data_IF_261607322220
#
_entry.id   IF_261607322220
#
_cell.length_a   1.000
_cell.length_b   1.000
_cell.length_c   1.000
_cell.angle_alpha   90.00
_cell.angle_beta   90.00
_cell.angle_gamma   90.00
#
_symmetry.space_group_name_H-M   'P 1'
#
loop_
_entity.id
_entity.type
_entity.pdbx_description
1 polymer ?
#
# COMPACT_ATOMS: atom_id res chain seq x y z
N UNK A 1 -8.94 20.58 -5.07
CA UNK A 1 -7.29 19.91 -5.75
C UNK A 1 -7.63 18.45 -5.19
N UNK A 2 -8.04 17.71 -6.22
CA UNK A 2 -7.64 16.18 -6.15
C UNK A 2 -6.58 15.64 -5.47
N UNK A 3 -6.60 15.51 -4.08
CA UNK A 3 -5.52 15.08 -3.39
C UNK A 3 -5.53 13.36 -3.50
N UNK A 4 -6.46 12.70 -3.74
CA UNK A 4 -6.57 11.22 -3.48
C UNK A 4 -7.23 10.97 -5.13
N UNK A 5 -7.07 9.33 -5.50
CA UNK A 5 -8.06 8.68 -6.58
C UNK A 5 -9.12 8.41 -5.50
N UNK A 6 -10.42 8.25 -6.31
CA UNK A 6 -11.52 7.81 -5.92
C UNK A 6 -11.42 6.39 -5.83
N UNK A 7 -12.19 5.20 -5.60
CA UNK A 7 -12.54 4.27 -6.16
C UNK A 7 -13.31 4.15 -7.88
N UNK A 8 -14.00 4.88 -8.41
CA UNK A 8 -14.22 5.43 -9.26
C UNK A 8 -12.74 5.85 -10.32
N UNK A 9 -12.27 6.68 -10.00
CA UNK A 9 -10.38 7.00 -10.60
C UNK A 9 -9.84 5.95 -10.65
N UNK A 10 -9.82 4.65 -9.37
CA UNK A 10 -9.20 3.65 -9.93
C UNK A 10 -9.64 2.86 -11.17
N UNK A 11 -10.89 2.85 -11.24
CA UNK A 11 -11.30 1.79 -12.18
C UNK A 11 -11.24 2.30 -13.39
N UNK A 12 -10.90 3.56 -13.60
CA UNK A 12 -10.60 4.18 -14.92
C UNK A 12 -9.01 3.95 -15.28
N UNK A 13 -8.16 4.47 -14.07
CA UNK A 13 -6.55 3.75 -13.93
C UNK A 13 -6.78 2.26 -13.96
N UNK A 14 -7.40 1.25 -13.48
CA UNK A 14 -7.29 -0.06 -13.92
C UNK A 14 -7.72 -0.51 -15.52
N UNK A 15 -8.45 0.25 -15.81
CA UNK A 15 -8.69 -0.16 -17.38
C UNK A 15 -7.80 0.68 -18.49
N UNK A 16 -6.98 1.52 -18.14
CA UNK A 16 -5.71 2.04 -18.52
C UNK A 16 -4.58 1.24 -18.72
N UNK A 17 -4.22 0.17 -17.45
CA UNK A 17 -3.07 -0.49 -16.98
C UNK A 17 -3.36 -1.64 -17.61
N UNK A 18 -4.51 -2.01 -18.13
CA UNK A 18 -4.60 -2.71 -19.01
C UNK A 18 -3.63 -3.08 -19.94
N UNK A 19 -3.56 -2.35 -20.42
CA UNK A 19 -1.94 -2.14 -21.46
C UNK A 19 -0.90 -3.22 -21.09
N UNK A 20 -0.47 -3.12 -19.87
CA UNK A 20 0.46 -3.67 -19.03
C UNK A 20 0.62 -5.29 -19.01
N UNK A 21 -0.78 -5.88 -19.22
CA UNK A 21 -0.59 -7.24 -19.51
C UNK A 21 -0.53 -7.90 -20.01
N UNK A 22 0.75 -9.18 -19.94
CA UNK A 22 1.67 -9.66 -20.74
C UNK A 22 2.98 -8.67 -20.16
N UNK A 23 3.23 -7.93 -19.95
CA UNK A 23 3.80 -7.55 -19.75
C UNK A 23 4.95 -7.97 -18.59
N UNK A 24 6.60 -7.45 -18.51
CA UNK A 24 7.37 -8.37 -17.65
C UNK A 24 7.72 -7.25 -16.86
N UNK A 25 7.75 -7.35 -15.21
CA UNK A 25 8.42 -6.63 -14.35
C UNK A 25 9.91 -6.60 -14.55
N UNK A 26 10.36 -5.65 -14.79
CA UNK A 26 11.70 -4.99 -14.69
C UNK A 26 12.62 -4.88 -13.76
N UNK A 27 11.66 -3.97 -12.84
CA UNK A 27 12.48 -3.63 -11.57
C UNK A 27 11.13 -3.03 -10.61
N UNK A 28 11.11 -2.54 -9.19
CA UNK A 28 10.73 -2.24 -8.10
C UNK A 28 11.76 -1.16 -7.99
N UNK A 29 11.61 0.37 -7.82
CA UNK A 29 12.41 1.09 -6.65
C UNK A 29 11.27 2.04 -5.77
N UNK A 30 12.04 2.30 -4.88
CA UNK A 30 11.71 3.00 -3.69
C UNK A 30 12.27 4.55 -4.16
N UNK A 31 11.11 5.91 -4.01
CA UNK A 31 11.92 6.85 -4.04
C UNK A 31 11.63 7.55 -2.28
N UNK A 32 10.95 6.97 -1.46
CA UNK A 32 10.66 7.65 -0.23
C UNK A 32 10.15 6.31 0.59
N UNK A 33 9.53 6.76 1.71
CA UNK A 33 8.50 5.89 2.55
C UNK A 33 7.16 5.23 2.02
N UNK A 34 6.79 6.18 1.26
CA UNK A 34 5.63 6.31 1.02
C UNK A 34 5.47 6.11 -0.60
N UNK A 35 6.46 6.24 -1.54
CA UNK A 35 7.03 6.66 -2.95
C UNK A 35 7.12 5.36 -2.98
N UNK A 36 6.85 4.61 -4.18
CA UNK A 36 7.19 3.59 -4.97
C UNK A 36 6.84 2.98 -6.19
N UNK A 37 7.85 2.93 -7.09
CA UNK A 37 7.87 2.89 -8.53
C UNK A 37 7.63 1.31 -9.32
N UNK A 38 6.97 1.08 -10.64
CA UNK A 38 7.47 -0.12 -10.61
C UNK A 38 7.85 0.04 -12.29
N UNK A 39 8.68 -0.21 -12.73
CA UNK A 39 8.56 -0.56 -13.91
C UNK A 39 9.10 -1.96 -14.94
N UNK A 40 7.83 -1.74 -15.82
CA UNK A 40 7.39 -2.61 -16.78
C UNK A 40 8.08 -2.66 -17.77
N UNK A 41 8.39 -3.65 -18.87
CA UNK A 41 8.41 -3.97 -20.26
C UNK A 41 7.51 -4.93 -21.25
N UNK A 42 6.90 -4.30 -22.56
CA UNK A 42 6.22 -5.05 -23.26
C UNK A 42 6.04 -4.41 -24.47
N UNK A 43 6.16 -3.20 -25.22
CA UNK A 43 6.58 -2.55 -26.06
C UNK A 43 7.18 -1.17 -25.59
N UNK A 44 7.92 -0.86 -25.08
CA UNK A 44 8.42 0.05 -24.71
C UNK A 44 8.86 -0.09 -22.89
N UNK A 45 9.45 1.56 -22.37
CA UNK A 45 9.53 1.07 -20.65
C UNK A 45 8.35 1.95 -20.24
N UNK A 46 7.49 1.14 -19.43
CA UNK A 46 6.51 1.71 -18.47
C UNK A 46 6.23 2.03 -16.98
N UNK A 47 6.58 2.99 -16.42
CA UNK A 47 6.97 3.49 -15.04
C UNK A 47 5.38 3.66 -14.60
N UNK A 48 4.74 2.75 -13.11
CA UNK A 48 4.09 2.91 -12.90
C UNK A 48 4.52 3.42 -11.85
N UNK A 49 4.07 4.96 -10.90
CA UNK A 49 4.20 5.89 -10.35
C UNK A 49 3.09 4.95 -9.03
N UNK A 50 3.56 4.90 -7.62
CA UNK A 50 2.45 4.96 -6.64
C UNK A 50 3.01 5.61 -5.53
N UNK A 51 1.96 6.80 -5.15
CA UNK A 51 2.59 7.61 -3.81
C UNK A 51 1.53 7.48 -2.89
N UNK A 52 1.93 6.74 -2.09
CA UNK A 52 0.89 6.69 -0.72
C UNK A 52 0.64 7.76 0.23
N UNK A 53 -0.45 7.97 1.23
CA UNK A 53 -1.94 7.23 0.04
C UNK A 53 -2.49 7.78 -0.61
N UNK A 54 -3.04 7.00 -1.96
CA UNK A 54 -4.56 8.00 -2.60
C UNK A 54 -3.70 8.03 -4.08
N UNK A 55 -2.62 8.11 -4.33
CA UNK A 55 -2.17 8.38 -5.89
C UNK A 55 -1.34 7.23 -6.78
N UNK A 56 -1.92 6.47 -7.60
CA UNK A 56 -1.15 6.31 -8.65
C UNK A 56 -1.27 6.39 -10.05
N UNK A 57 -0.14 6.05 -11.09
CA UNK A 57 -0.63 6.52 -12.26
C UNK A 57 0.76 6.09 -13.23
N UNK A 58 0.73 6.22 -14.29
CA UNK A 58 1.83 5.84 -15.14
C UNK A 58 2.87 7.35 -15.39
N UNK A 59 3.90 7.22 -14.73
CA UNK A 59 4.75 8.18 -14.80
C UNK A 59 5.33 8.31 -16.09
N UNK A 60 6.02 9.64 -16.99
CA UNK A 60 6.54 9.86 -17.54
C UNK A 60 7.89 10.34 -17.63
N UNK A 61 7.97 10.75 -16.44
CA UNK A 61 9.48 11.40 -15.49
C UNK A 61 10.12 10.39 -14.46
N UNK A 62 11.13 9.67 -14.93
CA UNK A 62 11.66 8.69 -14.30
C UNK A 62 12.82 9.56 -12.93
N UNK A 63 12.31 9.70 -11.58
CA UNK A 63 13.27 10.66 -10.64
C UNK A 63 14.49 9.75 -10.43
N UNK A 64 15.62 10.60 -10.16
CA UNK A 64 16.62 10.31 -9.62
C UNK A 64 16.40 8.82 -8.04
N UNK A 65 16.64 7.53 -8.23
CA UNK A 65 16.60 6.79 -7.14
C UNK A 65 17.55 7.17 -5.92
N UNK A 66 17.45 6.59 -4.96
CA UNK A 66 18.00 6.11 -3.61
C UNK A 66 19.29 4.93 -3.80
N UNK A 67 20.56 4.97 -4.37
CA UNK A 67 21.68 4.14 -4.16
C UNK A 67 21.32 2.58 -3.79
N UNK A 68 20.90 3.24 -2.43
CA UNK A 68 20.60 2.21 -1.54
C UNK A 68 19.17 1.85 -1.38
N UNK A 69 18.37 0.74 -2.05
CA UNK A 69 17.00 0.61 -1.61
C UNK A 69 15.94 -0.04 -0.69
N UNK A 70 15.51 0.13 -0.36
CA UNK A 70 14.86 -0.66 0.90
C UNK A 70 14.63 -1.97 1.34
N UNK A 71 14.58 -3.28 2.28
CA UNK A 71 14.49 -3.75 2.48
C UNK A 71 13.51 -4.41 1.48
N UNK A 72 12.20 -3.77 1.83
CA UNK A 72 11.02 -4.27 0.85
C UNK A 72 11.26 -4.15 -0.80
N UNK A 73 11.76 -3.33 -1.13
CA UNK A 73 12.05 -3.04 -2.39
C UNK A 73 13.13 -3.95 -2.83
N UNK A 74 14.55 -4.62 -2.32
CA UNK A 74 15.41 -5.67 -2.81
C UNK A 74 14.04 -7.07 -2.89
N UNK A 75 13.59 -7.44 -2.13
CA UNK A 75 12.41 -8.31 -1.52
C UNK A 75 11.61 -8.44 -2.65
N UNK A 76 10.83 -7.45 -3.54
CA UNK A 76 10.52 -7.34 -4.69
C UNK A 76 11.06 -7.18 -5.58
N UNK A 77 12.47 -7.25 -5.74
CA UNK A 77 13.58 -7.41 -7.29
C UNK A 77 13.77 -8.62 -6.76
N UNK A 78 13.98 -9.13 -6.14
CA UNK A 78 14.43 -10.61 -5.66
C UNK A 78 12.61 -11.83 -6.70
N UNK A 79 11.84 -11.47 -6.18
CA UNK A 79 10.51 -11.99 -5.90
C UNK A 79 10.00 -11.66 -7.55
N UNK A 80 10.02 -10.70 -8.14
CA UNK A 80 9.10 -10.36 -9.31
C UNK A 80 10.28 -10.04 -10.64
N UNK A 81 11.26 -10.23 -10.33
CA UNK A 81 12.57 -10.19 -11.46
C UNK A 81 11.90 -10.31 -12.54
N UNK A 82 11.32 -9.72 -13.89
CA UNK A 82 11.07 -10.68 -15.16
C UNK A 82 10.01 -11.46 -15.24
N UNK A 83 8.97 -11.00 -14.10
CA UNK A 83 7.31 -11.89 -13.73
C UNK A 83 6.60 -11.31 -14.43
N UNK A 84 6.04 -11.91 -15.61
CA UNK A 84 4.75 -11.51 -16.27
C UNK A 84 3.50 -11.05 -16.05
N UNK A 85 3.30 -9.61 -15.71
CA UNK A 85 1.70 -10.02 -15.66
C UNK A 85 0.58 -10.25 -16.33
N UNK A 86 -0.34 -11.00 -15.49
CA UNK A 86 -1.09 -12.04 -16.18
C UNK A 86 -2.83 -11.50 -15.87
N UNK A 87 -2.57 -10.85 -14.89
CA UNK A 87 -4.06 -9.81 -14.77
C UNK A 87 -3.42 -8.43 -14.04
N UNK A 88 -4.26 -7.39 -13.96
CA UNK A 88 -4.87 -6.70 -13.71
C UNK A 88 -6.38 -6.19 -12.96
N UNK A 89 -6.51 -5.87 -11.65
CA UNK A 89 -7.47 -5.85 -11.26
C UNK A 89 -8.25 -4.86 -10.36
N UNK A 90 -9.06 -4.03 -10.07
CA UNK A 90 -9.64 -3.46 -9.05
C UNK A 90 -10.24 -4.53 -8.06
N UNK A 91 -9.84 -4.69 -6.24
CA UNK A 91 -11.08 -4.98 -5.73
C UNK A 91 -12.20 -3.97 -5.33
N UNK A 92 -13.41 -4.94 -5.98
CA UNK A 92 -14.34 -4.19 -5.84
C UNK A 92 -14.83 -2.68 -6.35
N UNK A 93 -15.59 -1.73 -5.62
CA UNK A 93 -15.71 -0.45 -5.78
C UNK A 93 -14.60 0.13 -4.47
N UNK A 94 -13.12 -0.40 -4.34
CA UNK A 94 -12.25 -0.02 -3.02
C UNK A 94 -10.96 0.81 -4.06
N UNK A 95 -10.37 1.36 -3.36
CA UNK A 95 -9.16 1.79 -3.62
C UNK A 95 -8.01 0.71 -3.60
N UNK A 96 -8.18 -0.03 -3.93
CA UNK A 96 -7.52 -1.23 -3.89
C UNK A 96 -7.04 -2.00 -5.61
N UNK A 97 -5.60 -1.98 -6.22
CA UNK A 97 -5.28 -2.39 -7.15
C UNK A 97 -4.46 -3.86 -6.94
N UNK A 98 -4.85 -4.85 -7.59
CA UNK A 98 -4.23 -6.06 -7.56
C UNK A 98 -3.64 -6.43 -9.06
N UNK A 99 -2.25 -6.68 -8.87
CA UNK A 99 -1.45 -7.46 -10.11
C UNK A 99 -0.88 -8.56 -9.75
N UNK A 100 -1.87 -9.36 -10.79
CA UNK A 100 -1.19 -10.62 -10.31
C UNK A 100 -0.42 -11.34 -11.44
N UNK A 101 0.76 -11.66 -11.07
CA UNK A 101 2.26 -11.99 -11.83
C UNK A 101 2.63 -13.50 -11.56
N UNK A 102 3.22 -13.75 -12.51
CA UNK A 102 3.77 -15.43 -13.03
C UNK A 102 5.05 -15.48 -12.82
N UNK A 103 6.25 -15.44 -12.34
CA UNK A 103 7.49 -15.38 -12.20
C UNK A 103 8.13 -16.69 -11.87
N UNK A 104 9.20 -16.56 -11.78
CA UNK A 104 10.31 -17.85 -11.31
C UNK A 104 11.11 -17.78 -9.80
N UNK A 105 10.81 -18.60 -8.83
CA UNK A 105 11.62 -18.60 -7.79
C UNK A 105 12.40 -20.14 -7.14
N UNK A 106 13.54 -20.16 -6.99
CA UNK A 106 13.94 -21.55 -7.19
C UNK A 106 13.82 -22.56 -8.25
N UNK A 107 13.88 -21.91 -9.29
CA UNK A 107 13.54 -23.04 -10.48
C UNK A 107 11.85 -23.47 -10.24
N UNK A 108 10.96 -22.66 -9.54
CA UNK A 108 9.58 -23.08 -9.55
C UNK A 108 9.19 -21.72 -10.10
N UNK A 109 8.30 -22.04 -10.95
CA UNK A 109 6.90 -20.91 -11.72
C UNK A 109 5.50 -20.80 -10.18
N UNK A 110 6.05 -19.34 -9.80
CA UNK A 110 5.62 -19.06 -8.58
C UNK A 110 4.13 -18.09 -9.10
N UNK A 111 3.20 -18.29 -8.39
CA UNK A 111 2.24 -16.98 -8.69
C UNK A 111 2.15 -15.92 -7.62
N UNK A 112 1.99 -14.75 -7.87
CA UNK A 112 1.91 -13.56 -6.48
C UNK A 112 1.11 -12.69 -7.24
N UNK A 113 0.55 -12.28 -6.06
CA UNK A 113 -0.62 -11.04 -6.29
C UNK A 113 -0.01 -9.90 -5.32
N UNK A 114 0.72 -8.66 -6.04
CA UNK A 114 1.01 -7.30 -6.29
C UNK A 114 -0.02 -6.64 -5.31
N UNK A 115 -0.21 -5.92 -4.74
CA UNK A 115 -1.12 -5.47 -4.15
C UNK A 115 -0.98 -3.83 -3.57
N UNK A 116 -1.80 -2.53 -4.45
CA UNK A 116 -1.43 -1.67 -3.96
C UNK A 116 -2.38 -1.12 -3.12
N UNK A 117 -2.65 -0.77 -2.21
CA UNK A 117 -4.01 0.17 -1.31
C UNK A 117 -3.34 1.25 -1.09
N UNK A 118 -4.32 1.77 -1.69
CA UNK A 118 -4.12 3.96 -1.57
C UNK A 118 -5.35 4.05 -0.82
N UNK A 119 -6.11 3.35 0.12
CA UNK A 119 -6.67 3.87 0.83
C UNK A 119 -5.92 4.42 2.32
N UNK A 120 -5.85 5.69 3.08
CA UNK A 120 -5.10 5.49 4.02
C UNK A 120 -5.11 4.88 5.19
N UNK A 121 -3.93 4.51 5.69
CA UNK A 121 -2.46 4.87 5.75
C UNK A 121 -2.00 4.44 4.19
N UNK A 122 -2.55 3.28 3.33
CA UNK A 122 -1.84 3.04 2.29
C UNK A 122 -0.97 1.93 2.68
N UNK A 123 -0.66 0.97 1.44
CA UNK A 123 0.40 0.31 1.64
C UNK A 123 0.63 -0.31 0.32
N UNK A 124 1.68 -1.32 0.12
CA UNK A 124 1.93 -2.02 -0.89
C UNK A 124 2.68 -3.65 -0.27
N UNK A 125 1.83 -4.93 -0.84
CA UNK A 125 2.05 -5.81 -0.24
C UNK A 125 2.06 -6.75 -1.36
N UNK A 126 3.32 -7.92 -1.37
CA UNK A 126 3.14 -9.00 -2.18
C UNK A 126 3.13 -10.36 -1.42
N UNK A 127 2.01 -11.02 -2.16
CA UNK A 127 1.33 -12.18 -1.78
C UNK A 127 1.99 -13.28 -2.53
N UNK A 128 1.96 -14.33 -2.05
CA UNK A 128 2.75 -15.73 -2.93
C UNK A 128 2.93 -16.53 -1.47
N UNK A 129 3.36 -18.07 -1.99
CA UNK A 129 4.07 -18.90 -1.49
C UNK A 129 5.64 -19.00 -0.83
N UNK A 130 5.81 -19.49 0.05
CA UNK A 130 7.11 -19.87 0.81
C UNK A 130 7.49 -21.02 0.77
N UNK A 131 8.82 -21.09 0.78
CA UNK A 131 9.52 -22.43 1.09
C UNK A 131 8.68 -22.85 2.71
N UNK A 132 8.69 -24.38 2.90
CA UNK A 132 8.36 -24.72 4.47
C UNK A 132 9.50 -25.68 4.39
N UNK A 133 9.64 -26.13 5.89
CA UNK A 133 10.45 -27.27 5.74
C UNK A 133 10.11 -28.69 5.74
N UNK A 134 10.75 -29.05 4.94
CA UNK A 134 10.57 -30.27 4.23
C UNK A 134 10.49 -30.33 2.51
N UNK A 135 10.79 -29.36 2.00
CA UNK A 135 10.79 -29.13 0.82
C UNK A 135 9.81 -28.28 0.08
N UNK A 136 8.18 -28.42 1.06
CA UNK A 136 6.95 -28.44 0.25
C UNK A 136 6.93 -26.51 0.68
N UNK A 137 5.73 -25.74 0.04
CA UNK A 137 5.21 -24.76 -0.08
C UNK A 137 4.32 -24.89 0.48
N UNK A 138 4.42 -23.23 1.21
CA UNK A 138 2.96 -23.02 2.21
C UNK A 138 1.56 -22.53 0.95
N UNK A 139 0.62 -22.15 1.72
CA UNK A 139 -0.47 -21.32 1.06
C UNK A 139 0.03 -20.10 0.76
N UNK A 140 -0.64 -19.47 0.11
CA UNK A 140 -0.36 -17.75 -0.25
C UNK A 140 -0.97 -17.03 0.77
N UNK A 141 -0.06 -16.12 1.16
CA UNK A 141 0.68 -15.70 2.35
C UNK A 141 1.18 -13.97 2.25
N UNK A 142 0.87 -13.17 2.77
CA UNK A 142 1.65 -11.88 2.94
C UNK A 142 3.36 -12.49 2.79
N UNK A 143 3.90 -12.44 1.88
CA UNK A 143 5.59 -12.57 1.93
C UNK A 143 5.89 -10.88 2.47
N UNK A 144 5.60 -10.29 1.85
CA UNK A 144 6.42 -9.21 2.37
C UNK A 144 5.29 -8.03 2.48
N UNK A 145 5.92 -6.81 3.15
CA UNK A 145 4.87 -5.53 2.85
C UNK A 145 5.53 -4.01 3.02
N UNK A 146 5.37 -3.37 2.90
CA UNK A 146 5.86 -1.81 3.03
C UNK A 146 5.76 -1.83 4.81
N UNK A 147 4.41 -1.36 5.20
CA UNK A 147 4.41 -0.99 6.64
C UNK A 147 3.92 -1.75 7.10
N UNK A 148 3.94 -2.73 8.37
CA UNK A 148 2.89 -3.91 9.18
C UNK A 148 1.85 -2.75 9.59
N UNK A 149 0.24 -3.39 9.44
CA UNK A 149 -0.43 -2.46 9.64
C UNK A 149 -1.76 -3.36 10.65
N UNK A 150 -2.28 -2.61 11.63
CA UNK A 150 -3.30 -3.22 12.52
C UNK A 150 -4.74 -2.96 12.24
N UNK A 151 -5.67 -2.97 12.00
CA UNK A 151 -7.10 -2.43 11.92
C UNK A 151 -7.77 -3.00 12.75
N UNK A 152 -9.43 -2.14 13.03
CA UNK A 152 -10.06 -3.20 14.11
C UNK A 152 -10.29 -4.55 13.36
N UNK A 153 -10.75 -4.99 12.12
CA UNK A 153 -11.47 -5.59 11.57
C UNK A 153 -10.70 -6.88 10.72
N UNK A 154 -9.13 -5.96 10.74
CA UNK A 154 -8.07 -7.39 9.92
C UNK A 154 -6.36 -6.63 10.66
N UNK A 155 -5.70 -7.46 10.01
CA UNK A 155 -4.10 -7.23 10.33
C UNK A 155 -3.59 -7.70 9.04
N UNK A 156 -2.32 -6.55 8.95
CA UNK A 156 -1.76 -6.96 7.76
C UNK A 156 -0.19 -6.98 8.15
N UNK A 157 0.41 -8.21 7.67
CA UNK A 157 1.69 -8.48 8.52
C UNK A 157 2.11 -9.93 7.43
N UNK A 158 3.65 -9.94 7.16
CA UNK A 158 4.09 -10.81 7.00
C UNK A 158 3.84 -12.45 7.31
N UNK A 159 3.67 -12.98 6.47
CA UNK A 159 3.46 -15.07 7.16
C UNK A 159 1.72 -15.17 7.07
N UNK A 160 1.17 -13.89 7.47
CA UNK A 160 -0.33 -14.37 7.05
C UNK A 160 -1.28 -14.19 6.15
N UNK A 161 -2.15 -15.51 6.00
CA UNK A 161 -3.29 -14.48 4.62
C UNK A 161 -3.57 -13.14 4.33
N UNK A 162 -3.63 -12.81 3.29
CA UNK A 162 -4.46 -11.18 2.87
C UNK A 162 -5.88 -11.21 3.47
N UNK A 163 -6.70 -10.06 3.85
CA UNK A 163 -8.00 -10.03 3.54
C UNK A 163 -8.19 -8.67 3.37
N UNK A 164 -9.30 -8.25 2.11
CA UNK A 164 -9.24 -7.02 1.81
C UNK A 164 -9.90 -6.66 3.00
N UNK A 165 -10.81 -4.61 2.51
CA UNK A 165 -10.98 -4.10 3.78
C UNK A 165 -12.81 -5.14 3.52
N UNK A 166 -13.47 -4.83 4.14
CA UNK A 166 -15.22 -5.60 4.39
C UNK A 166 -15.73 -4.39 3.33
N UNK A 167 -15.92 -5.10 2.15
CA UNK A 167 -17.68 -3.96 1.08
C UNK A 167 -18.84 -4.55 1.18
N UNK A 168 -19.49 -3.55 1.66
CA UNK A 168 -20.88 -4.36 1.93
C UNK A 168 -21.92 -4.52 0.12
N UNK A 169 -21.22 -3.39 -0.73
CA UNK A 169 -22.00 -3.08 -2.16
C UNK A 169 -20.45 -3.54 -3.12
N UNK A 170 -21.11 -3.59 -4.20
CA UNK A 170 -20.22 -3.64 -5.16
C UNK A 170 -21.14 -3.28 -6.46
N UNK A 171 -21.34 -1.90 -7.04
CA UNK A 171 -22.09 -1.21 -8.09
C UNK A 171 -21.62 -2.49 -9.65
N UNK A 172 -20.42 -3.07 -9.56
CA UNK A 172 -20.45 -3.60 -10.45
C UNK A 172 -20.84 -5.27 -10.71
N UNK A 173 -20.84 -5.82 -9.37
CA UNK A 173 -21.49 -7.56 -9.48
C UNK A 173 -23.12 -7.52 -8.17
N UNK A 174 -23.53 -6.32 -7.96
CA UNK A 174 -24.90 -6.44 -6.80
C UNK A 174 -25.72 -6.19 -7.94
N UNK A 175 -26.65 -7.14 -7.74
CA UNK A 175 -28.19 -6.54 -8.22
C UNK A 175 -28.72 -5.38 -7.48
N UNK A 176 -29.44 -4.71 -8.86
CA UNK A 176 -30.01 -3.52 -8.23
C UNK A 176 -30.87 -2.89 -7.14
N UNK A 177 -31.46 -3.95 -7.06
CA UNK A 177 -32.73 -4.19 -5.48
C UNK A 177 -31.77 -4.03 -3.92
N UNK A 178 -30.33 -5.13 -4.27
CA UNK A 178 -30.03 -5.18 -3.33
C UNK A 178 -28.97 -3.72 -2.62
N UNK A 179 -28.47 -2.86 -4.08
CA UNK A 179 -28.09 -1.91 -4.08
C UNK A 179 -28.93 -0.75 -3.97
N UNK A 180 -29.96 -0.60 -4.33
CA UNK A 180 -31.06 0.16 -3.72
C UNK A 180 -31.25 0.29 -2.35
N UNK A 181 -31.68 -0.97 -1.83
CA UNK A 181 -32.00 -1.47 -0.96
C UNK A 181 -30.61 -0.88 0.51
N UNK A 182 -29.45 -1.18 0.01
CA UNK A 182 -28.39 -0.56 0.77
C UNK A 182 -28.32 1.06 0.97
N UNK A 183 -28.75 1.55 -0.35
CA UNK A 183 -28.60 3.23 -0.09
C UNK A 183 -29.85 3.79 0.75
N UNK A 184 -30.98 3.21 0.18
CA UNK A 184 -31.87 3.74 1.48
C UNK A 184 -31.81 3.48 2.89
N UNK A 185 -31.28 1.89 3.27
CA UNK A 185 -30.53 2.18 4.30
C UNK A 185 -30.10 2.63 5.20
N UNK A 186 -28.81 3.20 4.29
CA UNK A 186 -27.30 4.05 4.67
C UNK A 186 -27.50 4.82 5.90
N UNK A 187 -28.59 5.35 6.43
CA UNK A 187 -28.91 6.55 7.12
C UNK A 187 -28.56 8.32 7.11
N UNK A 188 -28.24 8.16 5.41
CA UNK A 188 -27.96 9.33 4.74
C UNK A 188 -29.13 10.43 4.63
N UNK A 189 -28.81 11.58 4.97
CA UNK A 189 -29.96 12.39 4.73
C UNK A 189 -29.96 13.39 3.51
N UNK A 190 -29.22 12.96 2.04
CA UNK A 190 -29.14 13.40 1.09
C UNK A 190 -28.69 12.51 -0.23
N UNK A 191 -29.43 12.64 -1.20
CA UNK A 191 -29.03 11.35 -2.24
C UNK A 191 -27.70 11.41 -2.70
N UNK A 192 -27.41 12.60 -2.73
CA UNK A 192 -25.47 13.11 -3.12
C UNK A 192 -24.47 11.81 -2.09
N UNK A 193 -25.11 12.10 -0.96
CA UNK A 193 -24.08 11.75 0.41
C UNK A 193 -24.26 10.20 0.34
N UNK A 194 -25.37 10.06 0.15
CA UNK A 194 -26.19 8.21 -0.39
C UNK A 194 -25.37 7.79 -1.00
N UNK A 195 -25.24 8.33 -2.38
CA UNK A 195 -24.33 7.78 -3.61
C UNK A 195 -23.45 7.59 -3.40
N UNK A 196 -22.35 8.87 -2.40
CA UNK A 196 -20.78 8.37 -2.34
C UNK A 196 -20.46 7.97 -1.80
N UNK A 197 -21.02 7.48 -0.65
CA UNK A 197 -20.68 6.65 0.46
C UNK A 197 -21.26 5.10 0.45
N UNK A 198 -22.32 5.45 -0.35
CA UNK A 198 -22.79 4.21 0.01
C UNK A 198 -22.77 3.01 -1.52
N UNK A 199 -22.14 3.86 -2.53
CA UNK A 199 -21.99 2.98 -3.76
C UNK A 199 -20.57 3.51 -4.09
N UNK A 200 -19.52 3.90 -3.08
CA UNK A 200 -18.08 4.33 -3.01
C UNK A 200 -17.81 5.25 -4.57
N UNK A 201 -18.75 5.93 -5.02
CA UNK A 201 -18.55 6.90 -5.82
C UNK A 201 -17.55 7.66 -5.82
N UNK A 202 -17.60 8.06 -4.66
CA UNK A 202 -17.28 9.36 -3.88
C UNK A 202 -17.77 10.64 -4.18
N UNK A 203 -18.15 11.95 -3.71
CA UNK A 203 -18.93 12.99 -4.12
C UNK A 203 -18.46 13.85 -5.42
N UNK A 204 -17.54 13.64 -6.36
CA UNK A 204 -17.35 14.24 -8.00
C UNK A 204 -18.23 13.52 -8.42
N UNK A 205 -18.37 12.01 -8.38
CA UNK A 205 -18.84 11.40 -9.32
C UNK A 205 -20.23 10.86 -8.75
N UNK A 206 -20.73 11.37 -7.37
CA UNK A 206 -21.99 11.21 -7.08
C UNK A 206 -22.89 12.76 -7.64
N UNK A 207 -21.80 13.63 -7.50
CA UNK A 207 -22.56 14.84 -8.29
C UNK A 207 -23.23 14.56 -9.75
N UNK A 208 -21.78 14.20 -10.28
CA UNK A 208 -21.76 13.88 -11.98
C UNK A 208 -23.40 12.67 -12.12
N UNK A 209 -23.17 11.70 -11.66
CA UNK A 209 -24.48 11.04 -11.78
C UNK A 209 -25.86 11.77 -11.17
N UNK A 210 -25.83 12.61 -10.19
CA UNK A 210 -26.86 13.42 -10.24
C UNK A 210 -27.76 13.82 -11.42
N UNK A 211 -26.45 14.76 -11.65
CA UNK A 211 -26.65 15.62 -12.40
C UNK A 211 -26.74 14.67 -14.21
N UNK A 212 -26.46 13.93 -14.45
CA UNK A 212 -26.65 12.78 -15.85
C UNK A 212 -28.24 12.25 -15.82
N UNK A 213 -28.34 11.96 -14.53
CA UNK A 213 -29.63 11.68 -14.10
C UNK A 213 -30.97 12.46 -14.28
N UNK A 214 -30.48 13.71 -14.17
CA UNK A 214 -31.41 14.89 -13.90
C UNK A 214 -31.98 14.81 -12.76
N UNK A 215 -31.60 14.72 -11.50
CA UNK A 215 -31.30 13.87 -10.44
C UNK A 215 -31.34 15.33 -9.31
N UNK A 216 -32.19 16.07 -7.97
CA UNK A 216 -31.68 16.77 -7.03
C UNK A 216 -31.09 16.53 -5.96
N UNK A 217 -29.41 16.78 -6.45
CA UNK A 217 -28.10 16.60 -5.33
C UNK A 217 -28.69 16.94 -4.02
N UNK A 218 -29.21 17.55 -3.78
CA UNK A 218 -30.14 18.10 -2.57
C UNK A 218 -31.29 17.61 -2.00
N UNK A 219 -31.54 16.81 -2.58
CA UNK A 219 -33.04 15.77 -1.92
C UNK A 219 -33.23 15.07 -0.75
N UNK A 220 -34.11 15.47 0.00
CA UNK A 220 -33.87 14.96 1.35
C UNK A 220 -34.48 13.59 1.35
N UNK A 221 -35.38 13.62 0.84
CA UNK A 221 -37.00 12.17 0.84
C UNK A 221 -36.18 11.64 0.05
N UNK A 222 -35.26 10.33 0.33
CA UNK A 222 -34.96 9.64 -0.86
C UNK A 222 -35.61 8.54 -1.08
N UNK A 223 -36.31 8.40 -2.52
CA UNK A 223 -36.98 7.88 -3.01
C UNK A 223 -36.07 6.45 -3.72
N UNK A 224 -36.78 5.15 -3.70
CA UNK A 224 -36.47 3.84 -4.63
C UNK A 224 -36.37 4.39 -6.23
N UNK A 225 -37.30 4.99 -6.87
CA UNK A 225 -37.07 5.65 -7.98
C UNK A 225 -35.73 6.28 -8.54
N UNK A 226 -35.91 7.24 -7.97
CA UNK A 226 -34.42 8.38 -7.94
C UNK A 226 -33.14 7.58 -7.50
N UNK A 227 -33.12 6.31 -6.48
CA UNK A 227 -32.05 5.96 -6.31
C UNK A 227 -31.78 4.88 -7.56
N UNK A 228 -32.39 4.33 -8.24
CA UNK A 228 -32.49 2.97 -9.48
C UNK A 228 -31.87 3.88 -10.61
N UNK A 229 -32.47 5.32 -10.81
CA UNK A 229 -32.03 6.20 -11.85
C UNK A 229 -30.64 6.32 -11.59
N UNK A 230 -30.41 6.45 -10.37
CA UNK A 230 -28.96 6.98 -10.10
C UNK A 230 -27.99 5.69 -10.47
N UNK A 231 -27.97 4.46 -9.98
CA UNK A 231 -27.76 3.44 -9.86
C UNK A 231 -27.34 2.97 -11.39
N UNK A 232 -28.32 3.03 -12.01
CA UNK A 232 -28.09 2.94 -13.34
C UNK A 232 -27.56 3.78 -14.64
N UNK A 233 -27.16 4.70 -13.93
CA UNK A 233 -26.49 5.90 -14.81
C UNK A 233 -25.02 6.21 -14.07
N UNK A 234 -25.24 5.52 -13.23
CA UNK A 234 -23.59 5.36 -12.26
C UNK A 234 -22.83 3.96 -13.06
N UNK A 235 -23.54 3.14 -13.60
CA UNK A 235 -23.01 1.92 -14.27
C UNK A 235 -22.72 2.46 -15.83
N UNK A 236 -23.52 3.06 -16.31
CA UNK A 236 -23.16 3.54 -16.83
C UNK A 236 -21.87 4.66 -17.22
N UNK A 237 -22.23 5.34 -16.18
CA UNK A 237 -20.47 5.67 -15.91
C UNK A 237 -19.39 5.31 -16.11
N UNK A 238 -19.30 4.06 -15.17
CA UNK A 238 -18.47 3.28 -15.00
C UNK A 238 -17.57 2.49 -16.57
N UNK A 239 -18.95 2.15 -17.33
CA UNK A 239 -18.77 1.75 -18.89
C UNK A 239 -17.85 3.16 -19.80
N UNK A 240 -18.55 4.64 -18.93
CA UNK A 240 -18.07 5.49 -20.26
C UNK A 240 -16.17 5.37 -20.84
N UNK A 241 -16.40 6.27 -21.59
CA UNK A 241 -15.23 6.56 -21.74
C UNK A 241 -14.31 8.20 -21.15
N UNK A 242 -13.60 8.39 -20.54
CA UNK A 242 -13.39 9.41 -19.84
C UNK A 242 -12.24 10.39 -20.51
N UNK A 243 -12.15 11.34 -20.46
CA UNK A 243 -11.78 12.62 -21.66
C UNK A 243 -11.40 13.24 -20.39
N UNK A 244 -9.77 13.09 -19.89
CA UNK A 244 -9.07 13.84 -18.83
C UNK A 244 -8.68 15.42 -19.28
N UNK A 245 -9.29 15.91 -18.79
CA UNK A 245 -8.35 17.81 -18.46
C UNK A 245 -7.71 17.93 -17.63
N UNK A 246 -6.89 18.96 -17.34
CA UNK A 246 -6.41 19.48 -16.49
C UNK A 246 -6.52 20.77 -16.19
N UNK A 247 -7.10 21.28 -15.47
CA UNK A 247 -6.87 22.79 -15.03
C UNK A 247 -6.00 23.26 -13.96
N UNK A 248 -6.21 24.07 -13.32
CA UNK A 248 -5.20 25.45 -12.12
C UNK A 248 -5.23 24.70 -11.01
N UNK A 249 -6.16 24.01 -11.03
CA UNK A 249 -6.66 23.48 -9.91
C UNK A 249 -6.40 21.65 -9.70
N UNK A 250 -6.58 20.99 -10.82
CA UNK A 250 -6.80 19.72 -10.75
C UNK A 250 -7.10 18.92 -11.90
N UNK A 251 -6.53 17.50 -12.19
CA UNK A 251 -7.20 16.66 -12.88
C UNK A 251 -8.30 16.22 -13.18
N UNK A 252 -9.44 16.19 -13.60
CA UNK A 252 -10.29 15.72 -14.04
C UNK A 252 -10.97 14.94 -15.14
N UNK A 253 -10.99 13.73 -15.01
CA UNK A 253 -11.40 12.48 -15.85
C UNK A 253 -12.72 13.02 -16.68
N UNK A 254 -13.98 13.50 -16.54
CA UNK A 254 -15.50 13.69 -16.88
C UNK A 254 -15.83 15.66 -16.73
N UNK A 255 -14.81 16.34 -17.36
CA UNK A 255 -14.83 17.57 -17.45
C UNK A 255 -16.37 18.15 -18.19
N UNK A 256 -17.15 18.99 -17.62
CA UNK A 256 -18.32 19.85 -18.45
C UNK A 256 -17.98 20.41 -19.59
N UNK A 257 -18.75 20.48 -20.40
CA UNK A 257 -18.03 20.75 -22.08
C UNK A 257 -17.68 22.47 -21.76
N UNK A 258 -18.25 22.95 -20.56
CA UNK A 258 -17.74 24.68 -20.50
C UNK A 258 -16.71 24.49 -19.70
N UNK A 259 -15.96 23.55 -19.32
CA UNK A 259 -14.75 23.12 -17.95
C UNK A 259 -13.52 23.62 -18.98
N UNK A 260 -12.93 25.11 -19.11
CA UNK A 260 -11.50 25.18 -19.55
C UNK A 260 -10.53 24.70 -18.83
N UNK A 261 -9.58 24.21 -19.76
CA UNK A 261 -8.02 23.30 -19.61
C UNK A 261 -7.02 22.51 -20.85
N UNK A 262 -6.28 22.25 -20.31
CA UNK A 262 -5.33 21.34 -20.92
C UNK A 262 -6.08 20.05 -21.22
N UNK A 263 -6.44 19.11 -22.19
CA UNK A 263 -6.72 17.76 -23.02
C UNK A 263 -5.74 16.94 -23.00
N UNK A 264 -6.00 15.56 -22.14
CA UNK A 264 -5.31 14.11 -22.44
C UNK A 264 -5.65 13.42 -23.00
N UNK A 265 -5.08 12.37 -23.78
CA UNK A 265 -5.28 11.46 -24.02
C UNK A 265 -5.49 10.17 -22.57
N UNK A 266 -4.89 9.99 -21.84
CA UNK A 266 -5.41 9.23 -20.64
C UNK A 266 -5.16 10.09 -19.22
N UNK A 267 -5.51 9.64 -18.71
CA UNK A 267 -5.91 9.40 -17.00
C UNK A 267 -3.79 9.84 -16.29
N UNK A 268 -3.22 9.06 -16.72
CA UNK A 268 -2.22 9.15 -16.50
C UNK A 268 -1.15 10.79 -17.00
N UNK A 269 -1.21 10.92 -17.98
CA UNK A 269 -0.80 12.23 -18.53
C UNK A 269 -1.52 13.12 -18.03
N UNK A 270 -2.71 13.60 -17.19
CA UNK A 270 -3.61 14.56 -17.02
C UNK A 270 -2.85 14.36 -15.23
N UNK A 271 -2.87 13.44 -14.36
CA UNK A 271 -1.70 13.10 -13.26
C UNK A 271 -0.40 13.30 -13.37
N UNK A 272 0.04 13.10 -14.66
CA UNK A 272 1.66 13.66 -14.32
C UNK A 272 1.78 15.14 -14.57
N UNK A 273 1.04 15.86 -15.30
CA UNK A 273 1.08 17.12 -15.51
C UNK A 273 0.88 17.81 -14.12
N UNK A 274 0.04 17.46 -14.02
CA UNK A 274 -0.31 18.05 -12.48
C UNK A 274 0.17 17.49 -10.79
N UNK A 275 0.88 16.56 -11.20
CA UNK A 275 1.17 16.16 -9.73
C UNK A 275 3.17 15.27 -10.20
N UNK A 276 2.93 14.92 -11.32
CA UNK A 276 4.69 14.86 -11.74
C UNK A 276 5.13 16.06 -11.62
N UNK A 277 6.02 15.96 -10.83
CA UNK A 277 7.34 17.11 -10.23
C UNK A 277 7.60 18.13 -11.05
N UNK A 278 6.18 19.00 -10.51
CA UNK A 278 7.10 20.35 -11.19
C UNK A 278 7.98 20.59 -10.76
N UNK A 279 9.31 20.41 -12.10
CA UNK A 279 10.56 21.84 -11.72
C UNK A 279 10.93 21.81 -10.35
N UNK A 280 12.12 21.12 -9.43
CA UNK A 280 13.04 21.71 -8.43
C UNK A 280 13.05 23.43 -7.91
N UNK A 281 11.19 23.52 -7.94
CA UNK A 281 11.22 24.92 -7.24
C UNK A 281 10.73 25.38 -5.64
N UNK A 282 12.22 24.66 -5.25
CA UNK A 282 11.54 25.29 -4.08
C UNK A 282 11.71 26.54 -4.09
N UNK A 283 10.46 26.67 -3.51
CA UNK A 283 10.18 28.23 -3.02
C UNK A 283 11.25 28.61 -1.50
N UNK A 284 11.93 29.72 -1.42
CA UNK A 284 12.94 30.53 -0.79
C UNK A 284 12.17 29.63 0.58
N UNK A 285 10.90 30.02 0.92
CA UNK A 285 9.98 29.59 2.22
C UNK A 285 10.43 28.30 2.71
N UNK A 286 10.55 27.00 1.45
CA UNK A 286 10.22 26.00 2.16
C UNK A 286 12.17 25.43 2.12
N UNK A 287 13.17 26.33 1.64
CA UNK A 287 14.51 25.77 2.00
C UNK A 287 14.71 26.50 3.89
N UNK A 288 13.58 27.10 4.33
CA UNK A 288 14.06 27.58 5.48
C UNK A 288 13.25 26.48 6.64
N UNK A 289 12.12 26.06 6.07
CA UNK A 289 11.31 25.25 6.85
C UNK A 289 12.08 23.44 6.27
N UNK A 290 12.62 23.26 5.43
CA UNK A 290 13.53 22.10 5.32
C UNK A 290 14.98 22.08 6.12
N UNK A 291 15.19 23.78 6.31
CA UNK A 291 16.30 23.77 7.52
C UNK A 291 15.72 22.90 8.61
N UNK A 292 14.72 23.64 8.97
CA UNK A 292 14.50 23.49 10.54
C UNK A 292 14.18 22.04 10.67
N UNK A 293 13.41 21.59 9.83
CA UNK A 293 13.29 19.78 10.02
C UNK A 293 14.41 19.21 9.77
N UNK A 294 15.22 19.40 8.87
CA UNK A 294 16.61 18.49 8.94
C UNK A 294 17.24 18.45 10.21
N UNK A 295 17.57 19.88 11.08
CA UNK A 295 17.71 19.90 12.06
C UNK A 295 16.76 18.99 13.44
N UNK A 296 15.69 19.05 13.37
CA UNK A 296 15.14 17.99 14.20
C UNK A 296 15.31 16.57 13.87
N UNK A 297 15.32 15.77 12.56
CA UNK A 297 15.44 14.51 12.17
C UNK A 297 16.94 14.31 12.46
N UNK A 298 17.74 14.86 11.99
CA UNK A 298 19.66 14.77 12.38
C UNK A 298 19.75 14.40 13.69
N UNK A 299 18.79 15.22 14.99
CA UNK A 299 19.00 15.24 16.52
C UNK A 299 18.34 14.21 16.68
N UNK A 300 17.19 13.36 16.08
CA UNK A 300 16.90 12.58 16.65
C UNK A 300 17.28 10.89 16.00
N UNK A 301 17.92 11.10 14.48
CA UNK A 301 18.99 10.48 14.52
C UNK A 301 20.12 10.22 14.99
N UNK A 302 21.13 11.00 15.78
CA UNK A 302 22.05 11.31 16.96
C UNK A 302 21.59 10.79 18.11
N UNK A 303 20.15 11.14 18.45
CA UNK A 303 19.91 10.80 19.52
C UNK A 303 19.55 8.97 19.39
N UNK A 304 19.10 8.40 18.33
CA UNK A 304 18.81 6.96 17.92
C UNK A 304 20.53 6.21 17.84
N UNK A 305 21.15 6.81 17.23
CA UNK A 305 22.79 6.63 17.25
C UNK A 305 23.49 6.01 18.12
N UNK A 306 22.86 7.51 19.17
CA UNK A 306 23.62 7.43 20.49
C UNK A 306 22.51 5.84 21.50
N UNK A 307 21.82 6.18 21.29
CA UNK A 307 20.92 4.70 21.86
C UNK A 307 21.57 3.74 21.54
N UNK A 308 21.77 3.51 20.49
CA UNK A 308 22.43 2.60 19.72
C UNK A 308 23.77 2.10 19.71
N UNK A 309 24.41 3.04 20.08
CA UNK A 309 26.33 2.89 20.03
C UNK A 309 26.27 2.52 21.93
N UNK A 310 25.50 3.09 22.50
CA UNK A 310 25.50 2.48 24.10
C UNK A 310 24.48 0.98 24.45
N UNK A 311 23.78 0.81 23.24
CA UNK A 311 23.53 -0.76 23.37
C UNK A 311 24.57 -1.25 23.00
N UNK A 312 25.21 -1.31 22.25
CA UNK A 312 26.34 -1.87 21.19
C UNK A 312 27.37 -1.87 22.11
N UNK A 313 27.76 -0.66 23.38
CA UNK A 313 28.52 -1.20 24.03
C UNK A 313 28.40 -1.98 25.32
N UNK A 314 26.87 -1.86 25.51
CA UNK A 314 26.11 -2.40 26.80
C UNK A 314 26.17 -4.08 26.72
N UNK A 315 26.23 -4.61 25.46
CA UNK A 315 25.89 -5.77 24.96
C UNK A 315 27.23 -6.67 24.52
N UNK A 316 28.11 -5.65 24.00
CA UNK A 316 30.05 -6.07 23.72
C UNK A 316 30.32 -6.41 25.50
N UNK A 317 30.00 -6.15 26.13
CA UNK A 317 30.15 -5.81 28.12
C UNK A 317 29.89 -6.91 28.15
N UNK A 318 28.02 -7.01 28.65
CA UNK A 318 27.96 -8.35 28.75
C UNK A 318 28.51 -9.54 27.82
N UNK A 319 28.86 -9.78 26.27
CA UNK A 319 29.50 -10.65 26.05
C UNK A 319 31.21 -10.92 26.28
N UNK A 320 31.46 -9.92 26.65
CA UNK A 320 32.91 -10.29 27.35
C UNK A 320 32.64 -10.87 28.88
N UNK A 321 31.76 -10.43 29.54
CA UNK A 321 31.52 -11.05 30.92
C UNK A 321 31.38 -12.26 30.54
N UNK A 322 30.78 -12.70 29.69
CA UNK A 322 30.53 -14.29 29.22
C UNK A 322 31.63 -14.71 28.83
N UNK A 323 32.41 -14.17 28.16
CA UNK A 323 33.72 -15.04 27.37
C UNK A 323 34.47 -15.27 28.89
N UNK A 324 34.73 -13.47 29.68
CA UNK A 324 35.54 -14.10 30.85
C UNK A 324 35.75 -15.28 31.86
N UNK A 325 33.49 -15.39 32.25
CA UNK A 325 33.08 -16.55 32.63
C UNK A 325 32.85 -17.85 31.77
N UNK A 326 33.36 -18.34 30.66
CA UNK A 326 33.26 -19.44 29.76
C UNK A 326 32.54 -20.58 30.08
N UNK A 327 33.49 -20.73 31.00
CA UNK A 327 33.76 -22.03 31.25
C UNK A 327 32.44 -22.66 32.48
N UNK A 328 32.45 -21.39 33.56
CA UNK A 328 31.59 -22.05 34.47
C UNK A 328 29.93 -21.47 34.14
N UNK A 329 30.12 -20.67 32.84
CA UNK A 329 28.64 -20.16 31.71
C UNK A 329 28.28 -21.21 31.01
N UNK A 330 29.38 -22.15 30.84
CA UNK A 330 29.17 -23.61 29.94
C UNK A 330 28.84 -24.67 31.15
N UNK A 331 29.13 -24.92 32.45
CA UNK A 331 28.75 -25.28 33.30
C UNK A 331 27.40 -25.31 33.38
N UNK A 332 26.85 -24.20 33.80
CA UNK A 332 25.61 -24.21 34.21
C UNK A 332 24.61 -24.24 33.08
N UNK A 333 24.98 -24.45 31.76
CA UNK A 333 24.19 -24.75 30.57
C UNK A 333 23.86 -26.33 30.62
N UNK A 334 25.39 -27.04 31.04
CA UNK A 334 25.30 -28.31 30.67
C UNK A 334 24.41 -28.66 32.28
N UNK A 335 24.47 -28.41 33.30
CA UNK A 335 23.73 -28.59 34.50
C UNK A 335 22.03 -28.39 34.04
N UNK A 336 21.77 -27.37 33.72
CA UNK A 336 20.40 -27.03 33.35
C UNK A 336 19.67 -28.09 31.86
N UNK A 337 20.21 -28.47 31.36
CA UNK A 337 20.54 -29.43 30.62
C UNK A 337 20.51 -30.59 30.96
N UNK A 338 20.93 -31.02 31.63
CA UNK A 338 21.48 -32.29 32.76
C UNK A 338 19.71 -32.78 33.25
N UNK A 339 18.91 -31.61 33.70
CA UNK A 339 17.91 -31.65 34.97
C UNK A 339 18.52 -30.88 36.37
N UNK A 340 19.64 -30.53 36.12
CA UNK A 340 20.06 -30.21 37.58
C UNK A 340 19.61 -28.81 37.81
N UNK A 341 20.26 -28.82 39.44
CA UNK A 341 19.90 -27.16 39.51
C UNK A 341 21.19 -26.49 39.90
N UNK A 342 21.63 -25.40 39.34
CA UNK A 342 22.54 -24.97 38.79
C UNK A 342 24.09 -24.46 40.23
N UNK A 343 25.25 -25.15 40.18
CA UNK A 343 25.84 -24.74 41.39
C UNK A 343 26.50 -23.19 42.00
N UNK A 344 26.41 -22.87 40.54
CA UNK A 344 27.36 -21.56 40.44
C UNK A 344 26.48 -19.97 41.23
N UNK A 345 27.45 -19.43 41.78
CA UNK A 345 27.26 -18.40 42.16
C UNK A 345 26.81 -16.83 40.97
N UNK A 346 26.58 -17.47 40.02
CA UNK A 346 26.95 -16.39 38.86
C UNK A 346 25.45 -16.62 37.94
N UNK A 347 24.64 -18.16 38.66
CA UNK A 347 23.46 -18.27 38.57
C UNK A 347 22.11 -17.53 39.00
N UNK A 348 21.59 -16.67 38.62
CA UNK A 348 20.22 -16.01 38.78
C UNK A 348 19.08 -17.00 39.01
N UNK A 349 18.45 -17.13 37.76
CA UNK A 349 17.13 -17.67 37.56
C UNK A 349 17.65 -18.48 36.01
N UNK A 350 16.13 -19.64 35.85
CA UNK A 350 15.97 -20.28 34.12
C UNK A 350 14.96 -20.06 34.07
N UNK A 351 14.13 -19.31 33.45
CA UNK A 351 12.93 -19.80 32.75
C UNK A 351 12.89 -20.65 31.54
N UNK A 352 12.06 -21.71 32.11
CA UNK A 352 11.94 -22.81 31.79
C UNK A 352 10.34 -22.33 30.25
N UNK A 353 9.74 -21.56 30.25
CA UNK A 353 8.98 -21.12 29.07
C UNK A 353 9.39 -20.68 28.01
N UNK A 354 10.76 -19.68 27.95
CA UNK A 354 11.15 -19.03 27.29
C UNK A 354 12.52 -19.46 26.69
N UNK A 355 13.18 -20.35 27.68
CA UNK A 355 14.49 -21.26 27.75
C UNK A 355 15.47 -19.71 27.87
N UNK A 356 15.04 -18.91 28.62
CA UNK A 356 16.20 -17.70 29.27
C UNK A 356 17.17 -18.33 30.22
N UNK A 357 17.88 -18.34 30.36
CA UNK A 357 19.11 -17.78 31.31
C UNK A 357 19.35 -16.52 32.23
N UNK A 358 19.36 -16.31 33.09
CA UNK A 358 19.87 -14.97 33.69
C UNK A 358 20.90 -15.54 34.64
N UNK A 359 22.33 -14.52 34.16
CA UNK A 359 23.32 -14.69 35.19
C UNK A 359 23.50 -13.44 35.48
N UNK A 360 24.24 -13.40 36.61
CA UNK A 360 24.43 -12.33 37.81
C UNK A 360 26.16 -12.43 37.85
N UNK A 361 26.86 -11.02 37.05
CA UNK A 361 28.02 -11.05 37.55
C UNK A 361 28.20 -9.76 38.51
N UNK A 362 29.13 -9.97 39.34
CA UNK A 362 29.46 -9.02 40.08
C UNK A 362 30.81 -7.92 39.44
N UNK A 363 30.23 -6.60 39.77
CA UNK A 363 31.22 -5.82 38.80
C UNK A 363 32.24 -5.63 39.97
#
# INVERSE_FOLDING_TARGET
MKSELSAVDVHFLVRELQKLVGARVQRAYGLSQEEVYFQFHKEGKQLLRVKLPGMAYLAEHRPDFPKNPSGFIMFLRKRLNNARVKAIRQIGMDRIIIFELEGKFQEKIMNYELIIELVAPGNVLLIGQKPVKGGTWSDSVILHLLTPQSYKDRTLRGGIAYEAPPAPTNIKTDDENKLTDFVMNSGMDMLVKALAVGLSLGGEYAELVCKRAGLDKTKAKLEKADIKKAIAEAKKLLDDTAKPLTNEKEAILFPEKTTEGTHHETMSEALEEKFGDLKDESTPSEKKAKKGKKGTILEQQKQQQTGLETSAKENHRRGELIYENYQETQEIINQIKAGEEPSSKLYKKFDKKTGTITLEFKE
#
